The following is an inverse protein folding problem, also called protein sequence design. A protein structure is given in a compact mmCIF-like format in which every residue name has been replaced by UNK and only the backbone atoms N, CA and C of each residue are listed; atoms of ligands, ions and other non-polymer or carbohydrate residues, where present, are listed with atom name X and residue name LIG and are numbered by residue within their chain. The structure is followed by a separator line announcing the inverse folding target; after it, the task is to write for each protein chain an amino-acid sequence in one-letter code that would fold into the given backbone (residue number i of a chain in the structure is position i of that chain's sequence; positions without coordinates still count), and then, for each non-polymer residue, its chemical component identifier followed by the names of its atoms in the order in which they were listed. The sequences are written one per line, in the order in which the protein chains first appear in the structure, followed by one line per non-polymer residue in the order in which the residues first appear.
data_IF_500267415624
#
_entry.id   IF_500267415624
#
_cell.length_a   1.000
_cell.length_b   1.000
_cell.length_c   1.000
_cell.angle_alpha   90.00
_cell.angle_beta   90.00
_cell.angle_gamma   90.00
#
_symmetry.space_group_name_H-M   'P 1'
#
loop_
_entity.id
_entity.type
_entity.pdbx_description
1 polymer ?
#
# COMPACT_ATOMS: atom_id res chain seq x y z
N UNK A 1 -5.92 -14.05 -26.54
CA UNK A 1 -4.17 -14.03 -25.93
C UNK A 1 -3.40 -14.04 -27.05
N UNK A 2 -3.40 -12.69 -27.77
CA UNK A 2 -2.47 -12.44 -28.64
C UNK A 2 -1.09 -12.56 -28.74
N UNK A 3 -0.53 -13.56 -29.57
CA UNK A 3 1.00 -13.81 -29.72
C UNK A 3 1.50 -12.60 -29.99
N UNK A 4 2.65 -11.90 -29.51
CA UNK A 4 3.16 -10.40 -30.05
C UNK A 4 4.49 -10.56 -31.13
N UNK A 5 4.19 -10.19 -32.19
CA UNK A 5 5.31 -9.84 -32.95
C UNK A 5 5.86 -8.70 -32.97
N UNK A 6 7.45 -8.96 -32.22
CA UNK A 6 8.30 -8.15 -31.87
C UNK A 6 8.78 -7.41 -33.02
N UNK A 7 8.81 -5.98 -33.47
CA UNK A 7 9.55 -5.09 -33.73
C UNK A 7 10.56 -4.89 -32.95
N UNK A 8 12.04 -5.28 -33.72
CA UNK A 8 13.27 -5.47 -33.28
C UNK A 8 13.93 -3.79 -33.42
N UNK A 9 13.61 -3.20 -33.99
CA UNK A 9 14.08 -1.71 -34.66
C UNK A 9 14.66 -0.80 -33.73
N UNK A 10 13.67 -0.24 -33.07
CA UNK A 10 13.31 1.34 -32.48
C UNK A 10 14.11 1.26 -31.02
N UNK A 11 13.84 0.74 -30.41
CA UNK A 11 14.40 0.66 -28.47
C UNK A 11 13.80 1.18 -27.97
N UNK A 12 12.25 2.22 -28.79
CA UNK A 12 11.00 2.32 -27.79
C UNK A 12 10.21 1.33 -27.39
N UNK A 13 9.55 1.54 -26.86
CA UNK A 13 8.00 0.65 -25.94
C UNK A 13 7.08 1.41 -26.78
N UNK A 14 6.31 0.73 -27.71
CA UNK A 14 4.92 1.25 -28.14
C UNK A 14 4.04 1.32 -27.17
N UNK A 15 3.32 2.40 -27.40
CA UNK A 15 2.40 1.91 -26.35
C UNK A 15 0.86 1.04 -26.47
N UNK A 16 0.72 0.61 -27.78
CA UNK A 16 0.04 -0.61 -28.02
C UNK A 16 -0.13 -1.80 -27.40
N UNK A 17 1.32 -2.10 -26.50
CA UNK A 17 2.08 -2.79 -25.83
C UNK A 17 1.33 -2.33 -24.27
N UNK A 18 1.43 -1.80 -23.92
CA UNK A 18 0.58 -1.65 -22.02
C UNK A 18 -1.00 -1.79 -22.55
N UNK A 19 -1.03 -2.17 -20.97
CA UNK A 19 -2.55 -2.61 -20.97
C UNK A 19 -3.27 -1.50 -20.57
N UNK A 20 -4.54 -1.15 -21.01
CA UNK A 20 -5.12 0.26 -21.37
C UNK A 20 -5.42 0.22 -19.63
N UNK A 21 -6.03 -0.50 -19.11
CA UNK A 21 -6.42 -0.79 -17.48
C UNK A 21 -5.35 -0.23 -16.47
N UNK A 22 -3.76 0.02 -16.86
CA UNK A 22 -3.06 0.20 -16.56
C UNK A 22 -3.06 1.86 -16.61
N UNK A 23 -2.68 2.25 -17.88
CA UNK A 23 -2.87 3.41 -18.28
C UNK A 23 -4.16 4.31 -17.28
N UNK A 24 -5.48 3.46 -17.56
CA UNK A 24 -6.50 4.32 -17.11
C UNK A 24 -6.30 4.29 -15.37
N UNK A 25 -5.81 3.33 -14.57
CA UNK A 25 -5.43 3.05 -13.76
C UNK A 25 -4.42 4.27 -13.18
N UNK A 26 -3.31 4.91 -13.38
CA UNK A 26 -2.54 5.62 -12.98
C UNK A 26 -3.21 7.07 -13.47
N UNK A 27 -3.28 7.27 -14.95
CA UNK A 27 -4.09 8.72 -15.33
C UNK A 27 -5.21 9.04 -14.17
N UNK A 28 -6.10 8.42 -13.82
CA UNK A 28 -7.26 8.27 -12.68
C UNK A 28 -6.29 8.93 -11.57
N UNK A 29 -4.86 8.10 -11.35
CA UNK A 29 -4.29 8.57 -9.77
C UNK A 29 -3.34 9.81 -10.10
N UNK A 30 -3.00 10.09 -11.00
CA UNK A 30 -2.21 11.94 -11.35
C UNK A 30 -3.26 12.29 -11.81
N UNK A 31 -4.04 12.43 -12.18
CA UNK A 31 -5.25 13.30 -13.42
C UNK A 31 -4.42 13.60 -14.80
N UNK A 32 -3.52 12.96 -15.02
CA UNK A 32 -2.63 13.58 -16.00
C UNK A 32 -2.10 11.76 -17.25
N UNK A 33 -2.79 12.04 -18.52
CA UNK A 33 -2.33 10.51 -19.15
C UNK A 33 -1.24 10.38 -19.75
N UNK A 34 -0.44 11.75 -19.55
CA UNK A 34 0.82 11.46 -20.07
C UNK A 34 2.07 11.27 -19.34
N UNK A 35 1.70 11.67 -18.18
CA UNK A 35 2.14 10.99 -16.70
C UNK A 35 2.70 9.59 -16.90
N UNK A 36 1.08 9.31 -16.81
CA UNK A 36 0.63 7.71 -16.55
C UNK A 36 1.25 6.79 -17.59
N UNK A 37 1.38 7.36 -18.71
CA UNK A 37 2.04 6.54 -19.85
C UNK A 37 3.36 6.51 -19.92
N UNK A 38 4.20 7.99 -19.70
CA UNK A 38 5.58 7.96 -19.41
C UNK A 38 6.14 7.30 -18.05
N UNK A 39 5.43 7.26 -17.18
CA UNK A 39 5.70 6.06 -16.04
C UNK A 39 6.19 4.65 -16.47
N UNK A 40 5.01 4.04 -17.51
CA UNK A 40 4.89 2.95 -17.95
C UNK A 40 5.69 2.76 -19.11
N UNK A 41 5.59 3.41 -19.58
CA UNK A 41 6.98 3.38 -20.70
C UNK A 41 8.40 3.41 -20.17
N UNK A 42 9.02 3.92 -18.94
CA UNK A 42 9.70 4.21 -18.39
C UNK A 42 10.05 2.42 -18.35
N UNK A 43 9.17 2.28 -16.98
CA UNK A 43 9.13 0.51 -16.59
C UNK A 43 9.28 -0.86 -17.34
N UNK A 44 8.26 -0.23 -18.91
CA UNK A 44 8.23 -1.19 -20.02
C UNK A 44 9.94 -1.26 -20.57
N UNK A 45 10.32 -0.56 -20.65
CA UNK A 45 11.53 0.03 -21.55
C UNK A 45 12.93 -0.90 -20.48
N UNK A 46 13.05 -0.28 -19.48
CA UNK A 46 13.70 -1.11 -18.50
C UNK A 46 13.81 -2.97 -18.67
N UNK A 47 12.25 -3.02 -19.09
CA UNK A 47 12.79 -5.11 -19.01
C UNK A 47 13.49 -5.46 -20.11
N UNK A 48 14.15 -5.20 -20.71
CA UNK A 48 14.78 -5.34 -21.44
C UNK A 48 16.56 -5.56 -20.48
N UNK A 49 16.66 -4.97 -19.30
CA UNK A 49 17.65 -5.40 -18.63
C UNK A 49 17.45 -5.89 -17.24
N UNK A 50 15.88 -5.73 -17.26
CA UNK A 50 15.28 -5.83 -15.69
C UNK A 50 13.96 -6.11 -15.73
N UNK A 51 13.45 -7.18 -15.53
CA UNK A 51 12.01 -7.17 -15.56
C UNK A 51 11.04 -6.54 -14.61
N UNK A 52 11.96 -6.55 -13.40
CA UNK A 52 11.25 -6.09 -11.87
C UNK A 52 10.79 -4.60 -12.22
N UNK A 53 11.09 -3.46 -12.27
CA UNK A 53 10.07 -2.36 -12.72
C UNK A 53 9.05 -2.71 -13.32
N UNK A 54 8.39 -3.30 -14.25
CA UNK A 54 7.46 -3.91 -14.87
C UNK A 54 6.37 -4.64 -14.44
N UNK A 55 6.97 -5.84 -13.00
CA UNK A 55 6.28 -6.83 -12.56
C UNK A 55 5.59 -6.03 -11.38
N UNK A 56 6.59 -4.87 -10.86
CA UNK A 56 5.90 -3.76 -9.98
C UNK A 56 5.19 -2.80 -10.06
N UNK A 57 5.37 -2.47 -11.25
CA UNK A 57 3.92 -1.30 -11.74
C UNK A 57 2.53 -2.22 -12.20
N UNK A 58 2.96 -3.28 -12.91
CA UNK A 58 2.10 -3.80 -13.33
C UNK A 58 1.42 -4.58 -11.67
N UNK A 59 1.72 -4.69 -10.50
CA UNK A 59 1.01 -5.76 -9.35
C UNK A 59 0.93 -4.74 -8.57
N UNK A 60 1.26 -3.41 -8.28
CA UNK A 60 0.40 -2.02 -7.78
C UNK A 60 -1.02 -1.89 -8.75
N UNK A 61 -0.75 -1.61 -9.94
CA UNK A 61 -2.30 -1.52 -10.64
C UNK A 61 -2.93 -2.33 -10.48
N UNK A 62 -2.79 -3.67 -10.88
CA UNK A 62 -3.44 -4.72 -10.46
C UNK A 62 -4.44 -4.84 -8.88
N UNK A 63 -3.46 -5.23 -7.76
CA UNK A 63 -3.70 -5.33 -6.53
C UNK A 63 -4.44 -4.17 -6.21
N UNK A 64 -4.36 -2.96 -6.11
CA UNK A 64 -4.70 -1.96 -5.91
C UNK A 64 -6.13 -1.86 -6.17
N UNK A 65 -6.27 -1.73 -7.82
CA UNK A 65 -7.84 -2.24 -8.36
C UNK A 65 -8.53 -2.77 -7.34
N UNK A 66 -8.19 -4.03 -7.63
CA UNK A 66 -8.40 -5.09 -6.83
C UNK A 66 -9.23 -4.73 -5.47
N UNK A 67 -8.48 -3.84 -4.96
CA UNK A 67 -8.75 -3.59 -3.55
C UNK A 67 -10.37 -2.34 -3.67
N UNK A 68 -10.00 -1.50 -4.72
CA UNK A 68 -11.05 0.13 -4.66
C UNK A 68 -12.46 -1.35 -5.13
N UNK A 69 -12.11 -2.11 -6.19
CA UNK A 69 -13.17 -2.90 -6.53
C UNK A 69 -14.58 -3.11 -6.05
N UNK A 70 -13.55 -4.39 -4.79
CA UNK A 70 -14.14 -4.65 -3.57
C UNK A 70 -14.88 -3.48 -2.51
N UNK A 71 -14.37 -2.69 -2.56
CA UNK A 71 -14.98 -1.33 -1.99
C UNK A 71 -16.49 -0.67 -2.58
N UNK A 72 -16.35 -0.75 -3.82
CA UNK A 72 -17.42 -0.43 -4.60
C UNK A 72 -18.91 -1.76 -4.56
N UNK A 73 -18.14 -2.60 -4.49
CA UNK A 73 -19.31 -3.71 -4.62
C UNK A 73 -19.65 -3.89 -2.83
N UNK A 74 -18.67 -3.63 -1.38
CA UNK A 74 -19.17 -3.69 -0.15
C UNK A 74 -18.71 -2.41 0.51
N UNK A 75 -18.89 -1.06 0.52
CA UNK A 75 -19.15 0.19 0.86
C UNK A 75 -18.22 0.02 2.58
N UNK A 76 -17.95 0.51 3.03
CA UNK A 76 -17.70 0.76 4.50
C UNK A 76 -16.64 -0.05 4.61
N UNK A 77 -16.38 -1.27 4.13
CA UNK A 77 -15.60 -2.82 4.36
C UNK A 77 -14.20 -2.30 4.20
N UNK A 78 -13.36 -1.61 4.79
CA UNK A 78 -12.59 -0.95 4.16
C UNK A 78 -10.76 -2.45 4.86
N UNK A 79 -11.35 -2.80 5.31
CA UNK A 79 -10.40 -4.29 5.58
C UNK A 79 -10.16 -5.02 3.94
N UNK A 80 -11.10 -5.43 3.10
CA UNK A 80 -10.71 -5.82 2.07
C UNK A 80 -9.91 -5.34 1.29
N UNK A 81 -9.97 -3.67 1.08
CA UNK A 81 -8.73 -2.72 0.87
C UNK A 81 -7.61 -2.54 1.19
N UNK A 82 -7.24 -2.80 2.69
CA UNK A 82 -6.21 -2.35 3.45
C UNK A 82 -5.63 -4.21 3.04
N UNK A 83 -6.37 -4.94 2.91
CA UNK A 83 -5.62 -6.63 2.48
C UNK A 83 -4.78 -6.48 1.14
N UNK A 84 -5.69 -5.89 0.12
CA UNK A 84 -4.94 -5.88 -1.03
C UNK A 84 -3.67 -4.76 -0.96
N UNK A 85 -3.32 -3.40 -0.46
CA UNK A 85 -2.81 -2.93 0.21
C UNK A 85 -1.70 -3.37 0.35
N UNK A 86 -2.10 -3.90 1.56
CA UNK A 86 -0.70 -5.00 2.49
C UNK A 86 -0.11 -6.01 1.66
N UNK A 87 -1.05 -6.85 0.57
CA UNK A 87 -0.37 -7.59 -0.81
C UNK A 87 0.40 -6.79 -1.28
N UNK A 88 0.43 -5.63 -1.92
CA UNK A 88 0.62 -4.84 -2.82
C UNK A 88 2.00 -4.92 -2.15
N UNK A 89 2.48 -4.05 -0.96
CA UNK A 89 3.55 -3.96 -0.34
C UNK A 89 4.27 -5.31 -0.50
N UNK A 90 4.07 -6.71 0.16
CA UNK A 90 4.80 -7.57 0.29
C UNK A 90 5.15 -8.22 -1.16
N UNK A 91 4.47 -7.98 -2.01
CA UNK A 91 4.54 -8.47 -3.74
C UNK A 91 5.52 -7.75 -4.56
N UNK A 92 5.41 -6.40 -3.68
CA UNK A 92 6.89 -4.83 -4.92
C UNK A 92 7.82 -5.30 -4.20
N UNK A 93 8.27 -5.79 -2.58
CA UNK A 93 9.25 -6.17 -2.05
C UNK A 93 9.54 -7.48 -2.29
N UNK A 94 9.00 -8.49 -2.58
CA UNK A 94 9.65 -9.62 -2.93
C UNK A 94 10.21 -9.96 -4.21
N UNK A 95 9.56 -9.01 -5.17
CA UNK A 95 9.89 -9.04 -6.54
C UNK A 95 11.22 -8.22 -6.97
N UNK A 96 10.73 -7.02 -5.71
CA UNK A 96 12.29 -6.36 -5.96
C UNK A 96 13.79 -7.15 -5.23
N UNK A 97 13.90 -8.54 -3.92
CA UNK A 97 14.38 -9.06 -3.42
C UNK A 97 14.35 -10.13 -3.91
N UNK A 98 14.48 -10.76 -4.77
CA UNK A 98 14.07 -11.91 -5.71
C UNK A 98 15.29 -12.98 -5.28
N UNK A 99 15.76 -13.83 -4.59
CA UNK A 99 17.02 -14.87 -4.24
C UNK A 99 17.32 -14.34 -3.25
N UNK A 100 16.96 -13.42 -2.15
CA UNK A 100 16.97 -13.15 -0.70
C UNK A 100 16.84 -14.02 -0.03
N UNK A 101 17.07 -14.12 1.15
CA UNK A 101 16.30 -14.65 2.31
C UNK A 101 14.72 -14.31 2.70
N UNK A 102 14.11 -15.04 2.97
CA UNK A 102 12.82 -14.94 2.99
C UNK A 102 12.74 -13.91 4.49
N UNK A 103 12.02 -12.40 4.36
CA UNK A 103 11.80 -11.36 5.24
C UNK A 103 10.64 -11.27 6.16
N UNK A 104 10.71 -11.61 7.31
CA UNK A 104 9.55 -11.47 8.33
C UNK A 104 8.16 -10.15 7.72
N UNK A 105 7.17 -10.40 7.43
CA UNK A 105 6.39 -9.75 7.08
C UNK A 105 6.10 -8.61 7.51
N UNK A 106 5.93 -8.48 8.91
CA UNK A 106 5.68 -7.50 9.41
C UNK A 106 6.97 -6.71 9.27
N UNK A 107 8.22 -7.32 9.17
CA UNK A 107 8.93 -5.92 8.71
C UNK A 107 9.07 -5.37 7.57
N UNK A 108 9.02 -6.32 6.57
CA UNK A 108 8.83 -5.75 5.58
C UNK A 108 7.51 -4.23 5.50
N UNK A 109 6.36 -4.47 6.09
CA UNK A 109 5.41 -3.58 6.14
C UNK A 109 5.81 -2.30 7.06
N UNK A 110 6.67 -2.44 8.53
CA UNK A 110 7.54 -1.90 9.01
C UNK A 110 8.37 -0.53 7.97
N UNK A 111 9.32 -1.52 7.63
CA UNK A 111 10.11 -0.80 6.54
C UNK A 111 9.78 -0.21 5.48
N UNK A 112 8.54 -0.60 5.18
CA UNK A 112 7.74 -0.03 3.84
C UNK A 112 7.11 1.62 4.60
N UNK A 113 6.59 1.66 5.59
CA UNK A 113 5.89 3.11 6.02
C UNK A 113 7.52 4.16 6.35
N UNK A 114 8.51 3.43 6.99
CA UNK A 114 9.76 4.08 7.39
C UNK A 114 10.46 4.59 6.53
N UNK A 115 10.43 3.97 5.21
CA UNK A 115 11.51 4.37 3.90
C UNK A 115 10.93 5.19 2.67
N UNK A 116 9.52 4.46 2.87
CA UNK A 116 9.12 5.01 1.33
C UNK A 116 7.96 5.88 1.51
N UNK A 117 7.16 6.38 2.36
CA UNK A 117 6.25 7.08 2.49
C UNK A 117 6.89 8.44 2.98
N UNK A 118 6.47 9.50 1.98
CA UNK A 118 7.35 10.92 2.11
C UNK A 118 6.96 11.54 3.90
N UNK A 119 7.94 12.61 3.84
CA UNK A 119 7.78 12.81 5.38
C UNK A 119 6.61 13.98 5.45
N UNK A 120 5.91 14.33 4.50
CA UNK A 120 4.10 14.75 4.78
C UNK A 120 3.51 13.96 5.24
N UNK A 121 3.39 13.22 4.57
CA UNK A 121 2.47 11.97 4.31
C UNK A 121 2.55 10.96 5.93
N UNK A 122 3.76 11.20 6.35
CA UNK A 122 4.14 10.71 7.63
C UNK A 122 4.14 11.43 8.71
N UNK A 123 4.30 12.17 8.73
CA UNK A 123 3.49 13.57 9.63
C UNK A 123 1.96 13.92 9.79
N UNK A 124 1.43 13.47 8.49
CA UNK A 124 -0.35 13.85 8.07
C UNK A 124 -0.53 12.26 9.17
N UNK A 125 -0.28 10.89 8.82
CA UNK A 125 -0.94 9.85 9.42
C UNK A 125 -0.76 9.96 11.10
N UNK A 126 0.42 10.68 11.45
CA UNK A 126 0.70 10.58 13.00
C UNK A 126 -0.03 11.83 13.87
N UNK A 127 -0.76 12.22 13.15
CA UNK A 127 -1.63 13.58 13.29
C UNK A 127 -2.90 12.68 13.32
N UNK A 128 -2.98 12.12 12.53
CA UNK A 128 -4.71 12.02 12.14
C UNK A 128 -4.91 10.33 12.42
N UNK A 129 -4.19 9.59 13.09
CA UNK A 129 -3.91 8.27 13.91
C UNK A 129 -3.69 8.29 15.14
N UNK A 130 -4.22 8.08 16.33
CA UNK A 130 -3.84 8.85 17.69
C UNK A 130 -4.44 7.39 18.36
N UNK A 131 -4.04 6.82 19.67
CA UNK A 131 -4.37 6.66 20.80
C UNK A 131 -5.15 6.76 21.60
N UNK A 132 -6.58 6.17 21.81
CA UNK A 132 -7.80 6.42 22.55
C UNK A 132 -7.56 6.85 23.32
N UNK A 133 -8.19 7.83 24.62
CA UNK A 133 -8.23 8.13 25.60
C UNK A 133 -8.75 7.01 26.82
N UNK A 134 -9.38 6.38 26.48
CA UNK A 134 -9.98 4.84 26.97
C UNK A 134 -8.79 3.97 26.71
N UNK A 135 -7.60 4.11 26.10
CA UNK A 135 -6.93 2.79 25.98
C UNK A 135 -5.45 3.57 26.62
N UNK A 136 -5.71 4.80 27.61
CA UNK A 136 -4.47 5.30 27.83
C UNK A 136 -4.57 4.13 29.63
N UNK A 137 -3.34 3.50 29.27
CA UNK A 137 -3.19 2.62 30.79
C UNK A 137 -1.95 3.25 31.29
N UNK A 138 -1.63 3.07 32.29
CA UNK A 138 -0.51 3.98 33.05
C UNK A 138 0.62 4.12 32.57
N UNK A 139 1.39 2.60 31.84
CA UNK A 139 2.28 2.75 31.32
C UNK A 139 2.16 2.97 30.03
N UNK A 140 1.28 2.85 29.32
CA UNK A 140 1.34 3.05 27.72
C UNK A 140 1.34 4.41 27.23
N UNK A 141 2.60 4.76 26.62
CA UNK A 141 3.08 5.95 25.80
C UNK A 141 2.19 6.83 24.67
N UNK A 142 1.42 7.78 25.26
CA UNK A 142 0.14 8.06 24.27
C UNK A 142 0.61 8.41 22.59
N UNK A 143 2.06 8.05 22.32
CA UNK A 143 2.90 8.46 21.61
C UNK A 143 2.36 7.56 20.20
N UNK A 144 1.86 7.44 19.17
CA UNK A 144 1.86 6.49 18.37
C UNK A 144 3.55 6.51 17.24
N UNK A 145 3.59 5.64 16.90
CA UNK A 145 4.50 6.02 15.72
C UNK A 145 4.44 5.04 14.46
N UNK A 146 5.20 5.53 13.51
CA UNK A 146 4.77 4.66 12.46
C UNK A 146 5.07 3.23 12.22
N UNK A 147 5.94 2.60 12.92
CA UNK A 147 5.93 1.19 13.09
C UNK A 147 4.44 0.10 14.31
N UNK A 148 3.67 1.37 14.86
CA UNK A 148 2.28 1.04 15.26
C UNK A 148 1.53 1.25 14.16
N UNK A 149 1.36 2.44 13.57
CA UNK A 149 0.38 2.12 12.46
C UNK A 149 1.02 1.03 11.55
N UNK A 150 1.87 0.87 10.86
CA UNK A 150 2.59 -0.51 10.36
C UNK A 150 1.40 -1.84 11.01
N UNK A 151 1.46 -1.96 12.03
CA UNK A 151 1.30 -3.19 12.61
C UNK A 151 -0.17 -3.20 12.97
N UNK A 152 -1.06 -1.88 12.65
CA UNK A 152 -2.37 -2.16 12.96
C UNK A 152 -2.62 -2.51 11.27
N UNK A 153 -2.18 -1.86 10.69
CA UNK A 153 -2.33 -2.10 9.34
C UNK A 153 -2.05 -3.94 8.70
N UNK A 154 -1.16 -4.12 9.17
CA UNK A 154 -0.87 -5.64 9.26
C UNK A 154 -1.69 -6.44 10.59
N UNK A 155 -2.28 -6.61 11.55
CA UNK A 155 -2.80 -6.93 12.13
C UNK A 155 -4.85 -6.90 11.13
N UNK A 156 -4.85 -5.96 10.91
CA UNK A 156 -6.07 -5.90 10.30
C UNK A 156 -6.21 -7.28 8.70
N UNK A 157 -5.01 -7.16 8.05
CA UNK A 157 -4.71 -8.26 7.18
C UNK A 157 -4.61 -9.39 7.82
N UNK A 158 -4.08 -9.49 9.01
CA UNK A 158 -3.91 -10.80 9.47
C UNK A 158 -5.06 -11.59 9.51
N UNK A 159 -6.39 -10.63 10.58
CA UNK A 159 -7.66 -11.02 10.58
C UNK A 159 -8.70 -11.49 9.33
N UNK A 160 -8.21 -11.00 8.60
CA UNK A 160 -9.07 -10.93 7.40
C UNK A 160 -8.55 -12.43 6.89
N UNK A 161 -7.19 -12.92 6.96
CA UNK A 161 -6.79 -13.83 6.24
C UNK A 161 -7.45 -15.56 6.97
N UNK A 162 -6.59 -15.00 8.68
CA UNK A 162 -6.97 -15.86 9.41
C UNK A 162 -8.36 -16.39 9.68
N UNK A 163 -8.98 -15.25 10.08
CA UNK A 163 -10.30 -15.18 10.48
C UNK A 163 -11.55 -14.66 9.75
N UNK A 164 -11.02 -13.76 8.68
CA UNK A 164 -12.49 -13.68 7.41
C UNK A 164 -13.05 -12.06 8.07
N UNK A 165 -12.29 -11.89 9.30
CA UNK A 165 -12.51 -10.58 10.01
C UNK A 165 -12.38 -9.15 8.68
N UNK A 166 -13.36 -8.70 8.10
CA UNK A 166 -12.74 -7.27 7.04
C UNK A 166 -13.93 -6.04 7.68
N UNK A 167 -14.95 -6.17 8.49
CA UNK A 167 -15.80 -5.05 8.47
C UNK A 167 -15.00 -4.42 9.83
N UNK A 168 -14.34 -4.14 10.94
CA UNK A 168 -13.85 -4.26 12.37
C UNK A 168 -13.00 -2.63 12.18
N UNK A 169 -12.55 -2.47 11.10
CA UNK A 169 -12.06 -1.16 10.74
C UNK A 169 -12.44 0.14 9.73
N UNK A 170 -12.33 1.17 10.01
CA UNK A 170 -13.25 2.55 9.46
C UNK A 170 -11.88 3.61 9.17
N UNK A 171 -12.37 3.74 8.34
CA UNK A 171 -12.02 4.92 7.89
C UNK A 171 -12.71 6.46 8.14
N UNK A 172 -12.37 7.52 8.26
CA UNK A 172 -13.40 8.19 8.84
C UNK A 172 -13.87 8.92 6.87
N UNK A 173 -15.57 9.35 7.01
CA UNK A 173 -16.10 9.91 5.69
C UNK A 173 -15.31 11.41 5.49
N UNK A 174 -15.03 12.26 6.41
CA UNK A 174 -14.47 13.23 6.03
C UNK A 174 -13.17 13.85 7.13
N UNK A 175 -12.40 14.84 7.00
CA UNK A 175 -11.08 14.46 8.01
C UNK A 175 -11.42 15.48 9.75
N UNK A 176 -12.93 15.87 9.49
CA UNK A 176 -13.66 16.60 10.86
C UNK A 176 -13.97 14.77 11.74
N UNK A 177 -14.67 13.68 11.41
CA UNK A 177 -14.89 13.12 11.90
C UNK A 177 -14.00 12.39 12.45
N UNK A 178 -13.74 11.22 13.81
CA UNK A 178 -12.68 10.66 14.17
C UNK A 178 -13.60 9.06 14.21
N UNK A 179 -12.93 8.12 14.00
CA UNK A 179 -13.59 6.77 14.25
C UNK A 179 -12.60 5.93 15.67
N UNK A 180 -13.24 5.68 16.19
CA UNK A 180 -12.68 4.60 17.14
C UNK A 180 -12.83 2.84 16.68
N UNK A 181 -11.31 2.92 16.34
CA UNK A 181 -11.30 1.58 15.99
C UNK A 181 -10.50 0.82 17.13
N UNK A 182 -11.08 -0.16 17.28
CA UNK A 182 -10.73 -1.92 18.51
C UNK A 182 -9.90 -2.64 17.68
N UNK A 183 -8.62 -3.13 17.95
CA UNK A 183 -8.17 -4.28 17.40
C UNK A 183 -7.50 -5.13 18.43
N UNK A 184 -7.40 -6.27 18.12
CA UNK A 184 -6.63 -7.55 19.06
C UNK A 184 -5.42 -7.67 18.39
N UNK A 185 -3.88 -6.83 18.80
CA UNK A 185 -3.02 -7.29 18.38
C UNK A 185 -2.07 -6.61 19.51
N UNK A 186 -0.20 -7.36 18.99
CA UNK A 186 0.62 -7.31 19.74
C UNK A 186 1.52 -5.67 19.22
N UNK A 187 1.13 -4.67 20.01
CA UNK A 187 1.48 -3.38 19.56
C UNK A 187 3.09 -3.40 19.49
N UNK A 188 4.02 -4.04 20.50
CA UNK A 188 5.41 -4.32 20.45
C UNK A 188 5.81 -5.43 20.41
N UNK A 189 6.79 -5.92 19.80
CA UNK A 189 7.51 -7.22 19.85
C UNK A 189 7.37 -8.44 20.77
N UNK A 190 7.28 -7.89 22.23
CA UNK A 190 7.08 -8.45 23.07
C UNK A 190 6.25 -8.73 24.28
N UNK A 191 5.00 -7.84 23.66
CA UNK A 191 3.98 -7.97 23.85
C UNK A 191 3.07 -8.90 23.83
N UNK A 192 2.15 -9.06 25.10
CA UNK A 192 0.70 -9.88 24.94
C UNK A 192 -0.16 -9.59 23.82
N UNK A 193 -0.99 -10.45 23.26
CA UNK A 193 -2.17 -9.48 22.42
C UNK A 193 -3.04 -8.97 23.12
N UNK A 194 -2.83 -7.58 22.86
CA UNK A 194 -3.83 -6.49 23.41
C UNK A 194 -5.31 -6.09 22.84
N UNK A 195 -6.39 -6.01 23.28
CA UNK A 195 -7.21 -5.12 23.07
C UNK A 195 -6.46 -3.95 22.83
N UNK A 196 -6.41 -3.16 21.97
CA UNK A 196 -5.77 -1.57 21.17
C UNK A 196 -7.12 -0.75 20.99
N UNK A 197 -7.25 0.30 21.29
CA UNK A 197 -8.19 1.27 20.64
C UNK A 197 -7.55 2.54 19.92
N UNK A 198 -7.51 3.08 18.85
CA UNK A 198 -7.79 3.90 17.95
C UNK A 198 -8.46 5.31 17.62
N UNK A 199 -8.13 6.50 17.32
CA UNK A 199 -8.94 7.23 17.04
C UNK A 199 -8.47 7.46 15.58
N UNK A 200 -8.82 6.99 14.57
CA UNK A 200 -8.62 7.61 13.38
C UNK A 200 -9.72 8.37 12.46
N UNK A 201 -9.11 9.49 12.04
CA UNK A 201 -9.80 10.54 10.84
C UNK A 201 -9.32 10.98 9.70
N UNK A 202 -8.45 9.91 9.27
CA UNK A 202 -7.79 9.40 7.61
C UNK A 202 -8.82 9.13 7.12
N UNK A 203 -9.05 9.63 5.85
CA UNK A 203 -10.15 8.66 5.35
C UNK A 203 -9.67 7.83 4.39
N UNK A 204 -10.60 7.14 3.80
CA UNK A 204 -10.13 6.23 2.51
C UNK A 204 -9.05 6.91 1.33
N UNK A 205 -9.32 7.38 0.70
CA UNK A 205 -8.52 8.15 -0.56
C UNK A 205 -7.43 8.80 0.09
N UNK A 206 -7.61 9.27 1.47
CA UNK A 206 -5.92 9.87 1.50
C UNK A 206 -4.90 8.54 1.84
N UNK A 207 -5.33 7.34 2.50
CA UNK A 207 -4.59 6.08 3.09
C UNK A 207 -4.14 5.82 1.26
N UNK A 208 -5.34 5.75 0.49
CA UNK A 208 -4.74 5.12 -0.64
C UNK A 208 -4.15 5.48 -1.70
N UNK A 209 -4.48 7.47 -1.41
CA UNK A 209 -3.04 8.07 -1.70
C UNK A 209 -1.72 7.77 -1.65
N UNK A 210 -1.63 7.99 0.13
CA UNK A 210 -0.31 7.66 0.67
C UNK A 210 0.20 6.50 0.12
N UNK A 211 -0.50 5.22 0.50
CA UNK A 211 -0.11 3.75 -0.01
C UNK A 211 0.32 3.84 -1.38
N UNK A 212 -0.13 4.06 -2.54
CA UNK A 212 0.49 4.81 -3.89
C UNK A 212 1.57 5.24 -4.44
N UNK A 213 1.42 6.52 -3.61
CA UNK A 213 2.67 6.88 -3.43
C UNK A 213 4.23 6.45 -2.34
N UNK A 214 3.93 5.44 -1.73
CA UNK A 214 4.72 4.95 -1.03
C UNK A 214 5.18 3.76 -1.94
N UNK A 215 4.21 3.01 -3.00
CA UNK A 215 4.82 2.30 -3.73
C UNK A 215 5.33 2.87 -4.89
N UNK A 216 5.14 4.11 -5.36
CA UNK A 216 5.73 4.44 -6.80
C UNK A 216 7.39 5.09 -6.02
N UNK A 217 7.30 5.14 -4.94
CA UNK A 217 8.70 6.01 -4.50
C UNK A 217 9.64 4.65 -3.92
N UNK A 218 8.62 3.34 -3.79
CA UNK A 218 9.64 2.11 -4.02
C UNK A 218 10.04 2.10 -5.19
N UNK A 219 9.25 1.75 -6.24
CA UNK A 219 9.62 1.72 -7.33
C UNK A 219 10.91 2.73 -7.92
N UNK A 220 10.59 3.78 -7.82
CA UNK A 220 11.92 4.63 -8.16
C UNK A 220 12.78 4.59 -7.27
N UNK A 221 12.63 4.03 -6.58
CA UNK A 221 14.36 3.76 -5.69
C UNK A 221 14.85 2.35 -6.43
N UNK A 222 13.91 1.62 -6.97
CA UNK A 222 14.53 0.07 -6.88
C UNK A 222 15.13 0.44 -8.37
N UNK A 223 14.08 1.46 -9.49
CA UNK A 223 14.98 1.65 -11.05
C UNK A 223 16.27 2.54 -10.51
N UNK A 224 16.28 3.83 -9.81
CA UNK A 224 17.79 4.54 -9.47
C UNK A 224 19.00 3.93 -8.80
N UNK A 225 18.63 2.53 -8.17
CA UNK A 225 19.56 1.56 -7.59
C UNK A 225 20.45 0.67 -8.24
N UNK A 226 19.82 0.77 -9.55
CA UNK A 226 20.58 -0.36 -10.67
C UNK A 226 22.27 0.48 -11.62
#
# INVERSE_FOLDING_TARGET
MEIIRRNRAEGTVEVSVINKEYIDFFNDFFGDEEKAINLLKDCYEMTYQDVRPRRIINNISRLISLGDELISIKPGRYGLAIFYWIVSIEAVSHIANQGEKERFKIKIIRDFFEEYIDETDKKFLLEHIERAASDMREEASPKINLSIIATIFYNIRHDFVHEGIYSNFHFSSNNEERFLNSLVMKEHGKDVEEERTYYVSVTYEQMRKIIINGLLHFLEKQMNNQ
#
